data_IF_505368546989
#
_entry.id   IF_505368546989
#
_cell.length_a   1.000
_cell.length_b   1.000
_cell.length_c   1.000
_cell.angle_alpha   90.00
_cell.angle_beta   90.00
_cell.angle_gamma   90.00
#
_symmetry.space_group_name_H-M   'P 1'
#
loop_
_entity.id
_entity.type
_entity.pdbx_description
1 polymer ?
#
# COMPACT_ATOMS: atom_id res chain seq x y z
N UNK A 1 45.70 -18.88 -4.74
CA UNK A 1 45.16 -18.17 -5.42
C UNK A 1 43.78 -18.21 -5.36
N UNK A 2 43.39 -19.10 -6.79
CA UNK A 2 42.59 -19.29 -7.61
C UNK A 2 41.27 -19.60 -5.85
N UNK A 3 42.07 -20.66 -5.00
CA UNK A 3 41.02 -21.03 -3.58
C UNK A 3 40.13 -20.05 -2.97
N UNK A 4 41.62 -19.25 -2.67
CA UNK A 4 41.12 -18.14 -1.77
C UNK A 4 39.87 -17.17 -2.13
N UNK A 5 40.50 -16.75 -3.88
CA UNK A 5 38.99 -15.53 -4.47
C UNK A 5 38.00 -16.73 -4.90
N UNK A 6 37.56 -18.13 -4.57
CA UNK A 6 36.26 -18.90 -4.89
C UNK A 6 35.78 -18.88 -3.77
N UNK A 7 36.30 -19.00 -2.37
CA UNK A 7 35.71 -18.47 -1.11
C UNK A 7 35.03 -17.10 -0.78
N UNK A 8 36.26 -16.57 -1.65
CA UNK A 8 35.57 -14.70 -1.17
C UNK A 8 33.86 -14.65 -2.31
N UNK A 9 34.26 -15.22 -3.67
CA UNK A 9 32.99 -15.16 -4.78
C UNK A 9 31.77 -15.68 -3.84
N UNK A 10 32.18 -17.13 -2.98
CA UNK A 10 30.66 -17.05 -3.13
C UNK A 10 30.27 -16.54 -1.52
N UNK A 11 31.03 -16.35 -0.72
CA UNK A 11 30.90 -15.51 0.31
C UNK A 11 30.15 -14.30 0.74
N UNK A 12 30.95 -13.53 -1.04
CA UNK A 12 29.96 -12.33 -1.19
C UNK A 12 28.73 -12.46 -2.36
N UNK A 13 28.50 -13.70 -2.43
CA UNK A 13 26.99 -13.74 -3.33
C UNK A 13 26.13 -15.07 -1.99
N UNK A 14 26.53 -15.51 -1.03
CA UNK A 14 25.57 -15.52 -0.39
C UNK A 14 25.01 -14.51 0.79
N UNK A 15 26.32 -13.63 0.74
CA UNK A 15 25.79 -12.43 1.97
C UNK A 15 24.99 -10.99 1.00
N UNK A 16 24.87 -11.23 -0.36
CA UNK A 16 24.37 -10.63 -0.93
C UNK A 16 23.03 -11.24 -1.32
N UNK A 17 23.09 -12.75 -1.21
CA UNK A 17 21.59 -13.22 -1.17
C UNK A 17 21.00 -12.77 -0.01
N UNK A 18 21.25 -12.83 1.17
CA UNK A 18 20.34 -13.05 2.84
C UNK A 18 20.12 -11.68 2.87
N UNK A 19 21.08 -10.34 2.06
CA UNK A 19 20.37 -9.31 2.41
C UNK A 19 19.17 -8.90 1.33
N UNK A 20 19.51 -9.53 0.04
CA UNK A 20 18.11 -9.69 -0.92
C UNK A 20 17.42 -9.98 -0.12
N UNK A 21 16.96 -10.94 0.27
CA UNK A 21 15.86 -11.65 1.49
C UNK A 21 15.29 -11.48 2.35
N UNK A 22 16.48 -11.01 3.45
CA UNK A 22 16.28 -10.33 4.52
C UNK A 22 15.32 -8.62 4.25
N UNK A 23 15.97 -7.88 3.74
CA UNK A 23 14.74 -6.84 2.90
C UNK A 23 13.63 -7.09 2.44
N UNK A 24 13.41 -8.09 1.63
CA UNK A 24 12.12 -8.30 1.40
C UNK A 24 11.62 -9.01 2.21
N UNK A 25 11.71 -9.87 3.83
CA UNK A 25 10.87 -10.07 4.29
C UNK A 25 10.40 -8.99 5.28
N UNK A 26 11.59 -8.24 5.44
CA UNK A 26 11.56 -7.13 6.69
C UNK A 26 10.09 -6.17 5.84
N UNK A 27 10.13 -6.07 4.70
CA UNK A 27 9.35 -4.97 3.55
C UNK A 27 7.62 -5.48 4.45
N UNK A 28 8.07 -6.83 3.78
CA UNK A 28 6.58 -7.50 3.53
C UNK A 28 5.53 -7.67 5.06
N UNK A 29 6.28 -7.70 6.26
CA UNK A 29 6.04 -7.19 7.61
C UNK A 29 5.77 -5.93 8.01
N UNK A 30 5.85 -4.81 7.16
CA UNK A 30 5.82 -3.54 7.91
C UNK A 30 4.71 -3.43 7.30
N UNK A 31 3.53 -2.60 8.39
CA UNK A 31 2.27 -2.11 8.55
C UNK A 31 2.65 -0.80 8.96
N UNK A 32 1.93 0.27 8.21
CA UNK A 32 1.92 0.98 8.67
C UNK A 32 0.62 1.72 9.23
N UNK A 33 0.57 2.44 9.96
CA UNK A 33 -0.62 3.26 10.88
C UNK A 33 -0.24 4.57 10.16
N UNK A 34 -1.49 5.00 9.76
CA UNK A 34 -1.96 6.40 9.53
C UNK A 34 -2.35 7.54 10.13
N UNK A 35 -1.76 8.63 10.40
CA UNK A 35 -2.29 9.42 10.99
C UNK A 35 -3.57 10.12 10.41
N UNK A 36 -4.46 11.18 11.55
CA UNK A 36 -6.02 10.70 11.24
C UNK A 36 -6.34 10.97 12.54
N UNK A 37 -7.90 10.98 12.91
CA UNK A 37 -8.98 11.44 13.86
C UNK A 37 -9.06 9.93 14.96
N UNK A 38 -8.53 9.05 13.90
CA UNK A 38 -8.76 7.69 15.32
C UNK A 38 -7.69 6.76 14.89
N UNK A 39 -6.74 7.15 14.31
CA UNK A 39 -5.76 6.13 13.93
C UNK A 39 -6.25 4.63 13.19
N UNK A 40 -7.17 4.58 13.00
CA UNK A 40 -8.07 3.19 12.56
C UNK A 40 -7.52 2.72 10.93
N UNK A 41 -6.56 3.45 10.54
CA UNK A 41 -6.38 2.92 9.00
C UNK A 41 -4.86 2.73 9.30
N UNK A 42 -4.79 1.55 8.45
CA UNK A 42 -3.68 0.38 8.48
C UNK A 42 -3.29 0.09 6.97
N UNK A 43 -2.12 -0.01 6.63
CA UNK A 43 -1.34 -0.18 5.23
C UNK A 43 -0.47 -0.72 4.78
N UNK A 44 -0.55 -1.89 4.05
CA UNK A 44 0.96 -2.70 3.87
C UNK A 44 0.97 -3.51 2.80
N UNK A 45 1.67 -4.11 2.55
CA UNK A 45 2.29 -5.31 1.37
C UNK A 45 1.78 -6.29 1.47
N UNK A 46 1.17 -6.67 2.68
CA UNK A 46 0.61 -7.63 4.20
C UNK A 46 -0.33 -7.49 5.23
N UNK A 47 -1.15 -7.70 5.75
CA UNK A 47 -1.84 -7.49 6.67
C UNK A 47 -2.08 -8.39 7.40
N UNK A 48 -2.42 -8.64 9.24
CA UNK A 48 -3.00 -9.44 9.77
C UNK A 48 -4.46 -10.43 8.63
N UNK A 49 -4.15 -11.43 8.52
CA UNK A 49 -4.62 -12.38 7.83
C UNK A 49 -4.77 -12.43 6.22
N UNK A 50 -4.40 -11.07 5.59
CA UNK A 50 -4.25 -10.89 4.41
C UNK A 50 -2.49 -10.91 4.01
N UNK A 51 -2.35 -11.98 2.97
CA UNK A 51 -0.70 -12.19 2.17
C UNK A 51 -0.69 -10.91 1.39
N UNK A 52 1.01 -11.22 0.79
CA UNK A 52 1.28 -10.22 -0.08
C UNK A 52 0.60 -10.66 -1.75
N UNK A 53 0.16 -10.15 -2.18
CA UNK A 53 -0.55 -10.05 -3.40
C UNK A 53 0.73 -9.49 -4.24
N UNK A 54 1.51 -10.55 -5.08
CA UNK A 54 2.34 -9.81 -6.23
C UNK A 54 1.63 -8.68 -7.36
N UNK A 55 3.06 -8.45 -7.57
CA UNK A 55 2.57 -6.96 -8.67
C UNK A 55 1.22 -5.95 -8.58
N UNK A 56 0.79 -6.15 -7.09
CA UNK A 56 -0.28 -5.24 -7.08
C UNK A 56 0.09 -4.29 -6.01
N UNK A 57 1.20 -4.31 -5.17
CA UNK A 57 1.71 -3.40 -3.85
C UNK A 57 3.27 -2.78 -3.82
N UNK A 58 3.47 -1.54 -3.64
CA UNK A 58 4.83 -1.33 -3.65
C UNK A 58 4.91 -0.33 -2.58
N UNK A 59 6.22 0.33 -2.16
CA UNK A 59 6.21 0.84 -0.81
C UNK A 59 5.42 2.58 -1.48
N UNK A 60 4.94 2.74 -2.33
CA UNK A 60 3.91 4.06 -2.06
C UNK A 60 2.48 3.36 -2.33
N UNK A 61 2.43 2.60 -3.10
CA UNK A 61 0.82 2.02 -3.30
C UNK A 61 1.15 0.77 -3.07
N UNK A 62 0.28 0.43 -1.38
CA UNK A 62 0.59 -1.10 -0.66
C UNK A 62 -0.49 -2.09 -1.49
N UNK A 63 -0.06 -3.35 -0.95
CA UNK A 63 -1.24 -4.07 -1.48
C UNK A 63 -2.38 -4.11 -1.21
N UNK A 64 -2.58 -3.65 -0.02
CA UNK A 64 -3.42 -3.54 0.98
C UNK A 64 -3.90 -2.65 2.17
N UNK A 65 -4.97 -1.85 2.23
CA UNK A 65 -5.55 -1.04 3.41
C UNK A 65 -6.71 -1.82 3.82
N UNK A 66 -6.52 -1.69 5.53
CA UNK A 66 -7.38 -1.50 6.19
C UNK A 66 -8.45 -0.34 6.77
N UNK A 67 -9.48 0.18 6.50
CA UNK A 67 -10.09 1.50 6.54
C UNK A 67 -11.27 1.31 7.57
N UNK A 68 -11.24 1.36 9.07
CA UNK A 68 -12.67 1.17 9.75
C UNK A 68 -13.17 -0.07 9.90
N UNK A 69 -12.56 -1.43 10.18
CA UNK A 69 -12.00 -2.39 9.92
C UNK A 69 -12.42 -3.38 8.84
N UNK A 70 -12.83 -2.57 7.89
CA UNK A 70 -12.91 -3.17 6.13
C UNK A 70 -11.18 -3.59 5.86
N UNK A 71 -11.25 -4.04 4.97
CA UNK A 71 -10.07 -4.19 4.35
C UNK A 71 -10.67 -4.13 2.23
N UNK A 72 -9.67 -3.37 2.06
CA UNK A 72 -8.81 -3.41 0.73
C UNK A 72 -7.91 -3.51 -0.12
N UNK A 73 -8.28 -4.32 -1.16
CA UNK A 73 -7.26 -4.85 -1.88
C UNK A 73 -6.91 -3.45 -2.81
N UNK A 74 -5.53 -3.59 -3.88
CA UNK A 74 -5.16 -2.77 -4.72
C UNK A 74 -5.51 -3.54 -6.06
N UNK A 75 -6.08 -2.67 -6.95
CA UNK A 75 -6.81 -2.93 -8.20
C UNK A 75 -5.41 -3.16 -9.07
N UNK A 76 -4.13 -2.63 -8.88
CA UNK A 76 -2.77 -2.57 -9.77
C UNK A 76 -3.10 -1.47 -10.53
N UNK A 77 -4.10 -0.74 -11.15
CA UNK A 77 -4.39 0.27 -11.97
C UNK A 77 -4.36 1.48 -10.87
N UNK A 78 -3.26 2.90 -11.86
CA UNK A 78 -3.15 4.10 -11.22
C UNK A 78 -4.76 4.73 -12.03
N UNK A 79 -5.46 5.39 -11.13
CA UNK A 79 -6.63 6.39 -11.22
C UNK A 79 -5.83 7.74 -11.40
N UNK A 80 -6.16 8.03 -13.17
CA UNK A 80 -5.93 9.64 -13.46
C UNK A 80 -7.08 10.46 -12.58
N UNK A 81 -6.70 10.84 -11.14
CA UNK A 81 -6.98 11.90 -10.46
C UNK A 81 -6.88 13.27 -11.33
N UNK A 82 -8.08 13.77 -11.27
CA UNK A 82 -7.94 15.62 -12.05
C UNK A 82 -8.05 16.23 -10.68
N UNK A 83 -7.74 17.57 -10.73
CA UNK A 83 -7.67 18.60 -9.51
C UNK A 83 -9.30 18.55 -9.01
N UNK A 84 -9.83 18.03 -9.30
CA UNK A 84 -11.17 17.43 -8.53
C UNK A 84 -11.94 16.27 -8.48
N UNK A 85 -10.68 15.72 -7.68
CA UNK A 85 -11.07 14.35 -7.10
C UNK A 85 -11.85 13.24 -7.88
N UNK A 86 -11.82 13.28 -9.05
CA UNK A 86 -12.55 12.76 -10.34
C UNK A 86 -11.94 11.64 -10.32
N UNK A 87 -12.75 10.17 -10.53
CA UNK A 87 -11.74 9.09 -11.43
C UNK A 87 -13.50 8.89 -12.26
N UNK A 88 -13.14 8.68 -13.85
CA UNK A 88 -14.54 8.73 -14.09
C UNK A 88 -15.46 9.25 -13.81
N UNK A 89 -17.17 8.64 -13.32
CA UNK A 89 -17.90 9.86 -13.61
C UNK A 89 -18.47 9.94 -11.61
N UNK A 90 -17.06 9.33 -11.12
CA UNK A 90 -17.40 8.94 -9.41
C UNK A 90 -16.56 10.61 -9.29
N UNK A 91 -16.90 11.36 -7.89
CA UNK A 91 -16.29 12.42 -7.14
C UNK A 91 -15.74 11.64 -5.61
N UNK A 92 -14.60 11.67 -5.00
CA UNK A 92 -14.14 11.20 -4.11
C UNK A 92 -14.11 12.07 -3.28
N UNK A 93 -14.47 11.82 -1.86
CA UNK A 93 -14.82 12.81 -0.66
C UNK A 93 -12.73 12.50 -0.34
N UNK A 94 -12.37 13.98 0.23
CA UNK A 94 -11.26 13.73 0.99
C UNK A 94 -11.11 13.54 2.26
N UNK A 95 -10.35 12.27 2.92
CA UNK A 95 -10.21 12.31 4.38
C UNK A 95 -9.44 13.13 4.89
N UNK A 96 -9.41 12.72 6.23
CA UNK A 96 -8.62 13.50 6.77
C UNK A 96 -7.11 12.75 7.37
N UNK A 97 -7.43 11.31 6.79
CA UNK A 97 -6.14 10.06 6.93
C UNK A 97 -4.78 10.39 5.83
N UNK A 98 -3.85 10.48 6.31
CA UNK A 98 -2.67 10.68 5.75
C UNK A 98 -1.43 9.61 6.34
N UNK A 99 -1.03 9.14 4.81
CA UNK A 99 0.84 8.71 5.22
C UNK A 99 1.57 8.99 4.68
N UNK A 100 2.50 10.24 5.37
CA UNK A 100 3.35 10.80 4.53
C UNK A 100 2.65 12.04 3.52
N UNK A 101 2.94 11.69 2.76
CA UNK A 101 2.68 12.50 1.29
C UNK A 101 1.46 11.51 0.43
N UNK A 102 0.92 10.77 1.23
CA UNK A 102 -0.07 9.87 0.36
C UNK A 102 -1.49 10.45 1.45
N UNK A 103 -2.21 10.54 0.82
CA UNK A 103 -4.06 10.71 1.25
C UNK A 103 -4.75 9.74 0.89
N UNK A 104 -5.98 9.11 1.94
CA UNK A 104 -6.84 8.26 1.46
C UNK A 104 -7.90 9.54 1.05
N UNK A 105 -8.80 8.64 -0.04
CA UNK A 105 -10.24 9.37 -0.48
C UNK A 105 -11.18 8.40 -0.68
N UNK A 106 -12.19 8.83 -0.22
CA UNK A 106 -13.60 8.05 0.17
C UNK A 106 -14.34 7.66 -1.40
N UNK A 107 -14.76 6.85 -1.49
CA UNK A 107 -16.24 6.75 -2.55
C UNK A 107 -18.06 7.01 -1.42
N UNK A 108 -18.10 8.20 -2.32
CA UNK A 108 -19.14 8.36 -0.44
C UNK A 108 -18.98 9.21 0.60
N UNK A 109 -20.20 10.16 1.14
CA UNK A 109 -20.00 11.07 2.54
C UNK A 109 -19.10 10.42 3.17
N UNK A 110 -18.66 11.68 3.93
CA UNK A 110 -17.16 11.44 4.91
C UNK A 110 -17.81 11.16 6.14
N UNK A 111 -19.35 11.10 6.64
CA UNK A 111 -19.81 11.03 7.98
C UNK A 111 -20.09 9.79 8.47
N UNK A 112 -19.08 8.60 7.59
CA UNK A 112 -19.37 7.35 8.19
C UNK A 112 -20.17 6.20 8.51
N UNK A 113 -21.60 6.97 8.21
CA UNK A 113 -22.89 6.59 8.10
C UNK A 113 -23.12 5.33 7.23
N UNK A 114 -21.85 4.82 6.17
CA UNK A 114 -21.32 3.74 5.46
C UNK A 114 -20.00 3.51 5.03
N UNK A 115 -20.37 2.52 4.72
CA UNK A 115 -18.58 2.08 4.68
C UNK A 115 -18.32 2.00 2.92
N UNK A 116 -17.34 2.72 2.49
CA UNK A 116 -17.43 3.07 0.78
C UNK A 116 -16.92 1.44 0.52
N UNK A 117 -17.42 1.53 -0.75
CA UNK A 117 -16.91 0.16 -1.53
C UNK A 117 -15.86 0.50 -1.84
N UNK A 118 -15.27 1.19 -2.48
CA UNK A 118 -14.20 1.66 -2.76
C UNK A 118 -13.69 2.70 -2.04
N UNK A 119 -11.94 2.35 -1.85
CA UNK A 119 -10.95 4.19 -1.65
C UNK A 119 -10.06 4.19 -2.68
N UNK A 120 -9.67 5.32 -2.70
CA UNK A 120 -8.12 5.65 -3.44
C UNK A 120 -6.93 6.32 -2.38
N UNK A 121 -5.84 5.52 -2.76
CA UNK A 121 -4.89 6.30 -2.55
C UNK A 121 -4.58 7.14 -3.75
N UNK A 122 -4.28 8.40 -2.72
CA UNK A 122 -3.64 9.88 -3.55
C UNK A 122 -2.33 10.10 -3.35
N UNK A 123 -1.46 9.94 -3.97
CA UNK A 123 -0.14 10.25 -3.50
C UNK A 123 0.20 12.06 -4.15
N UNK A 124 0.60 12.90 -3.26
CA UNK A 124 1.25 14.01 -3.80
C UNK A 124 2.18 14.22 -3.83
N UNK A 125 3.01 15.12 -4.34
CA UNK A 125 2.33 16.23 -5.25
C UNK A 125 2.16 15.76 -6.98
N UNK A 126 2.58 14.64 -6.80
CA UNK A 126 2.55 13.82 -8.03
C UNK A 126 0.85 13.41 -8.73
N UNK A 127 0.17 13.45 -7.73
CA UNK A 127 -1.07 13.65 -7.99
C UNK A 127 -1.51 11.82 -8.50
N UNK A 128 -0.98 11.06 -8.78
CA UNK A 128 -1.55 9.33 -8.78
C UNK A 128 -2.07 9.10 -7.85
N UNK A 129 -3.14 8.29 -8.55
CA UNK A 129 -3.57 7.88 -7.09
C UNK A 129 -4.00 6.40 -7.76
N UNK A 130 -4.04 5.31 -6.77
CA UNK A 130 -4.26 3.89 -6.86
C UNK A 130 -5.83 3.51 -6.21
N UNK A 131 -6.10 2.95 -7.20
CA UNK A 131 -7.98 2.21 -6.75
C UNK A 131 -7.87 1.15 -5.79
N UNK A 132 -8.59 1.19 -4.60
CA UNK A 132 -8.81 -0.44 -3.73
C UNK A 132 -10.02 -0.25 -3.57
N UNK A 133 -10.41 -1.79 -3.92
CA UNK A 133 -11.53 -1.93 -3.69
C UNK A 133 -12.02 -3.36 -2.43
N UNK A 134 -13.44 -2.91 -1.94
CA UNK A 134 -13.04 -3.53 -0.68
C UNK A 134 -13.63 -4.81 -1.31
N UNK A 135 -12.71 -6.12 -0.06
CA UNK A 135 -12.93 -7.41 -0.17
C UNK A 135 -12.42 -8.25 1.22
N UNK A 136 -12.62 -9.38 1.19
CA UNK A 136 -12.09 -10.01 2.19
C UNK A 136 -10.60 -10.53 1.87
N UNK A 137 -9.74 -10.76 3.46
CA UNK A 137 -8.57 -11.40 2.85
C UNK A 137 -8.26 -12.31 1.77
N UNK A 138 -8.16 -12.29 0.70
CA UNK A 138 -7.84 -14.14 -0.25
C UNK A 138 -6.78 -14.98 0.08
#
# INVERSE_FOLDING_TARGET
MARTFLVIAIAAAVIYGALLIGTGFLRSGRVDTWTGPDASVQSGLTLAGCPQVEGRGDAIFPSWIRYRGSVYASTGGLAPIGTTWQYGATRFAESEYRLGSTRLLLDGPLSGATTPETVLLLQEPARAARRYDRTDCA
#
